data_IF_682090824947
#
_entry.id   IF_682090824947
#
_cell.length_a   1.000
_cell.length_b   1.000
_cell.length_c   1.000
_cell.angle_alpha   90.00
_cell.angle_beta   90.00
_cell.angle_gamma   90.00
#
_symmetry.space_group_name_H-M   'P 1'
#
loop_
_entity.id
_entity.type
_entity.pdbx_description
1 polymer ?
#
# COMPACT_ATOMS: atom_id res chain seq x y z
N UNK A 1 -4.64 -19.90 44.27
CA UNK A 1 -4.07 -19.12 44.09
C UNK A 1 -3.79 -20.17 41.91
N UNK A 2 -4.81 -19.98 41.64
CA UNK A 2 -4.98 -20.45 40.32
C UNK A 2 -6.24 -19.90 39.46
N UNK A 3 -5.82 -19.21 38.42
CA UNK A 3 -6.56 -18.82 37.19
C UNK A 3 -6.23 -18.05 36.15
N UNK A 4 -5.11 -16.82 36.97
CA UNK A 4 -4.24 -15.97 35.50
C UNK A 4 -3.67 -17.24 34.59
N UNK A 5 -3.03 -18.27 35.57
CA UNK A 5 -1.83 -18.71 34.77
C UNK A 5 -2.65 -19.54 33.81
N UNK A 6 -3.62 -20.48 33.80
CA UNK A 6 -4.37 -20.76 32.64
C UNK A 6 -4.92 -20.19 31.73
N UNK A 7 -5.00 -19.32 32.21
CA UNK A 7 -5.30 -17.71 30.61
C UNK A 7 -4.22 -17.45 29.86
N UNK A 8 -3.04 -17.58 30.92
CA UNK A 8 -2.28 -17.65 29.79
C UNK A 8 -1.53 -18.56 28.90
N UNK A 9 -1.57 -19.52 29.65
CA UNK A 9 -1.21 -20.75 29.09
C UNK A 9 -2.17 -20.76 28.15
N UNK A 10 -3.47 -20.31 27.42
CA UNK A 10 -4.38 -20.68 26.48
C UNK A 10 -4.30 -19.67 25.76
N UNK A 11 -3.79 -18.45 25.78
CA UNK A 11 -3.10 -17.12 25.03
C UNK A 11 -1.87 -17.94 24.20
N UNK A 12 -1.17 -18.85 24.85
CA UNK A 12 0.18 -19.14 24.20
C UNK A 12 -0.08 -19.90 23.23
N UNK A 13 -1.08 -20.55 22.91
CA UNK A 13 -1.58 -21.80 21.76
C UNK A 13 -2.53 -21.03 21.06
N UNK A 14 -2.19 -19.99 19.50
CA UNK A 14 -1.18 -20.61 19.05
C UNK A 14 -0.76 -19.01 17.84
N UNK A 15 0.77 -18.63 18.95
CA UNK A 15 1.38 -17.60 18.54
C UNK A 15 1.64 -18.18 16.87
N UNK A 16 1.34 -19.39 16.09
CA UNK A 16 1.54 -19.92 14.75
C UNK A 16 0.71 -19.03 14.38
N UNK A 17 -0.74 -19.19 14.59
CA UNK A 17 -1.93 -19.20 14.29
C UNK A 17 -2.22 -17.19 14.05
N UNK A 18 -1.77 -16.23 15.15
CA UNK A 18 -1.95 -15.46 15.39
C UNK A 18 -0.54 -14.56 14.19
N UNK A 19 0.10 -15.28 14.20
CA UNK A 19 1.51 -15.23 12.96
C UNK A 19 1.24 -15.20 11.92
N UNK A 20 -0.01 -16.55 11.43
CA UNK A 20 -0.11 -16.65 10.01
C UNK A 20 -1.05 -15.81 9.46
N UNK A 21 -2.39 -15.50 10.58
CA UNK A 21 -3.26 -14.74 10.28
C UNK A 21 -2.37 -12.73 10.63
N UNK A 22 -1.74 -13.00 10.78
CA UNK A 22 -0.85 -11.47 10.48
C UNK A 22 0.02 -11.02 9.15
N UNK A 23 0.14 -12.51 8.80
CA UNK A 23 1.08 -12.61 8.06
C UNK A 23 0.10 -12.84 6.64
N UNK A 24 -0.98 -13.05 6.75
CA UNK A 24 -2.07 -12.79 5.96
C UNK A 24 -2.40 -11.71 5.92
N UNK A 25 -3.02 -10.90 6.74
CA UNK A 25 -3.49 -9.13 6.91
C UNK A 25 -2.51 -8.53 5.89
N UNK A 26 -1.03 -8.74 6.78
CA UNK A 26 0.10 -8.01 6.07
C UNK A 26 0.49 -8.20 4.71
N UNK A 27 0.28 -9.32 4.55
CA UNK A 27 -0.15 -9.61 2.82
C UNK A 27 -1.47 -9.11 1.96
N UNK A 28 -2.43 -8.80 2.96
CA UNK A 28 -3.71 -8.30 2.38
C UNK A 28 -3.91 -6.77 2.31
N UNK A 29 -3.07 -6.46 3.29
CA UNK A 29 -2.74 -4.54 3.16
C UNK A 29 -1.32 -4.34 2.59
N UNK A 30 -1.82 -3.83 1.63
CA UNK A 30 -0.80 -3.55 0.80
C UNK A 30 0.14 -2.47 1.52
N UNK A 31 -0.33 -1.68 2.40
CA UNK A 31 0.76 -0.41 3.30
C UNK A 31 1.80 -1.02 4.64
N UNK A 32 1.02 -2.31 5.13
CA UNK A 32 2.03 -2.98 5.97
C UNK A 32 3.10 -4.04 5.13
N UNK A 33 2.61 -4.33 4.13
CA UNK A 33 3.82 -5.25 3.32
C UNK A 33 4.69 -3.94 2.84
N UNK A 34 4.14 -2.92 2.08
CA UNK A 34 5.26 -1.37 1.82
C UNK A 34 5.96 -1.25 3.01
N UNK A 35 5.71 -1.19 4.34
CA UNK A 35 6.70 -0.63 5.47
C UNK A 35 7.41 -1.65 5.80
N UNK A 36 7.18 -2.94 5.76
CA UNK A 36 8.12 -4.05 5.94
C UNK A 36 9.26 -3.87 5.01
N UNK A 37 9.12 -3.70 3.32
CA UNK A 37 10.09 -3.53 2.43
C UNK A 37 10.22 -2.45 2.60
N UNK A 38 10.12 -1.42 3.73
CA UNK A 38 10.87 -0.45 3.47
C UNK A 38 10.74 0.47 2.22
N UNK A 39 9.66 0.25 1.56
CA UNK A 39 9.25 0.44 -0.18
C UNK A 39 8.10 1.95 0.38
N UNK A 40 8.56 2.99 -0.30
CA UNK A 40 7.37 4.01 -0.81
C UNK A 40 6.20 3.76 -1.69
N UNK A 41 6.22 2.34 -2.47
CA UNK A 41 5.51 1.34 -3.09
C UNK A 41 4.79 0.91 -2.60
N UNK A 42 3.47 0.91 -2.80
CA UNK A 42 2.12 -0.05 -2.03
C UNK A 42 1.92 -1.08 -3.45
N UNK A 43 1.93 -2.23 -3.22
CA UNK A 43 2.24 -3.72 -4.05
C UNK A 43 0.83 -4.15 -4.30
N UNK A 44 0.53 -3.70 -5.53
CA UNK A 44 -1.22 -4.18 -6.11
C UNK A 44 -1.71 -5.66 -4.97
N UNK A 45 -2.70 -5.67 -4.59
CA UNK A 45 -3.41 -7.27 -3.99
C UNK A 45 -2.95 -8.57 -4.90
N UNK A 46 -3.40 -8.51 -6.59
CA UNK A 46 -2.88 -9.06 -7.40
C UNK A 46 -1.39 -9.27 -7.26
N UNK A 47 -0.56 -8.91 -6.77
CA UNK A 47 0.76 -8.46 -7.24
C UNK A 47 1.95 -8.30 -8.21
N UNK A 48 0.82 -8.04 -8.98
CA UNK A 48 1.24 -7.57 -10.82
C UNK A 48 2.06 -5.94 -10.97
N UNK A 49 0.78 -5.44 -9.81
CA UNK A 49 1.84 -3.81 -10.07
C UNK A 49 1.51 -2.99 -9.17
N UNK A 50 2.63 -2.13 -9.07
CA UNK A 50 2.70 -1.22 -7.43
C UNK A 50 2.15 0.24 -7.59
N UNK A 51 2.10 0.97 -6.78
CA UNK A 51 1.44 2.51 -7.11
C UNK A 51 2.17 2.63 -5.46
N UNK A 52 2.30 4.42 -6.49
CA UNK A 52 2.96 5.19 -5.57
C UNK A 52 2.34 6.43 -5.23
N UNK A 53 2.25 7.34 -4.32
CA UNK A 53 1.72 8.43 -4.33
C UNK A 53 3.01 9.44 -4.84
N UNK A 54 2.55 11.10 -4.98
CA UNK A 54 3.73 11.89 -5.41
C UNK A 54 2.50 12.88 -5.67
N UNK A 55 3.26 14.00 -5.03
CA UNK A 55 2.85 15.66 -5.74
C UNK A 55 4.12 16.10 -5.82
N UNK A 56 3.20 17.14 -7.01
CA UNK A 56 4.07 18.02 -8.16
C UNK A 56 4.10 19.69 -7.52
N UNK A 57 4.70 20.43 -7.50
CA UNK A 57 4.76 21.88 -7.50
C UNK A 57 4.32 22.21 -9.39
N UNK A 58 3.86 23.55 -9.21
CA UNK A 58 3.31 23.90 -11.24
C UNK A 58 3.55 25.35 -10.85
N UNK A 59 3.61 26.04 -9.73
CA UNK A 59 4.12 27.60 -9.74
C UNK A 59 2.35 28.24 -9.35
N UNK A 60 1.50 27.38 -9.35
CA UNK A 60 0.12 27.70 -8.88
C UNK A 60 -0.82 26.71 -7.71
N UNK A 61 -0.15 25.90 -7.44
CA UNK A 61 0.04 24.50 -6.47
C UNK A 61 -0.13 23.24 -6.43
N UNK A 62 0.15 22.30 -5.63
CA UNK A 62 0.81 21.33 -5.32
C UNK A 62 -0.34 20.46 -6.03
N UNK A 63 -0.07 19.69 -7.12
CA UNK A 63 -0.78 18.87 -8.08
C UNK A 63 -0.47 17.29 -7.77
N UNK A 64 -1.69 16.88 -6.71
CA UNK A 64 -1.06 15.05 -6.13
C UNK A 64 -1.60 14.25 -7.40
N UNK A 65 -0.98 13.46 -7.70
CA UNK A 65 -1.06 12.01 -8.46
C UNK A 65 -0.33 10.91 -7.99
N UNK A 66 -0.71 9.69 -8.83
CA UNK A 66 -0.47 8.11 -8.62
C UNK A 66 0.25 7.86 -9.66
N UNK A 67 1.63 7.78 -9.41
CA UNK A 67 2.28 6.69 -10.10
C UNK A 67 2.58 5.28 -9.85
N UNK A 68 2.31 4.11 -11.32
CA UNK A 68 2.11 3.19 -11.48
C UNK A 68 3.19 2.09 -12.09
N UNK A 69 3.40 1.23 -11.83
CA UNK A 69 4.61 0.62 -12.45
C UNK A 69 4.58 -1.02 -12.60
N UNK A 70 4.65 -1.90 -12.97
CA UNK A 70 4.62 -2.95 -13.10
C UNK A 70 5.73 -4.09 -12.04
N UNK A 71 5.60 -4.97 -11.36
CA UNK A 71 6.10 -5.46 -10.13
C UNK A 71 7.53 -6.53 -11.05
N UNK A 72 8.64 -5.91 -11.11
CA UNK A 72 9.21 -6.18 -11.95
C UNK A 72 10.46 -6.91 -10.86
N UNK A 73 11.53 -7.95 -10.81
CA UNK A 73 12.40 -8.35 -10.33
C UNK A 73 13.27 -6.98 -10.60
N UNK A 74 13.21 -6.66 -11.84
CA UNK A 74 14.34 -5.40 -12.21
C UNK A 74 13.77 -3.92 -11.22
N UNK A 75 14.61 -3.93 -11.10
CA UNK A 75 14.11 -2.42 -10.13
C UNK A 75 13.83 -1.07 -11.76
N UNK A 76 14.16 -1.37 -12.88
CA UNK A 76 14.03 -0.82 -13.39
C UNK A 76 12.51 -0.68 -14.59
N UNK A 77 11.67 -0.97 -14.05
CA UNK A 77 10.20 -1.26 -14.42
C UNK A 77 9.37 -0.04 -14.85
N UNK A 78 9.34 0.44 -16.35
CA UNK A 78 8.42 1.86 -16.46
C UNK A 78 8.06 2.22 -15.15
N UNK A 79 8.10 3.72 -15.36
CA UNK A 79 6.94 4.29 -14.03
C UNK A 79 6.03 4.75 -15.17
N UNK A 80 4.46 4.83 -15.28
CA UNK A 80 3.60 5.49 -15.65
C UNK A 80 3.15 6.34 -14.28
N UNK A 81 2.31 7.82 -15.17
CA UNK A 81 1.66 8.25 -14.52
C UNK A 81 -0.05 7.70 -14.74
N UNK A 82 -0.49 6.76 -13.39
CA UNK A 82 -2.25 6.44 -12.77
C UNK A 82 -3.17 7.36 -12.94
N UNK A 83 -3.29 8.24 -12.36
CA UNK A 83 -3.87 8.89 -12.50
C UNK A 83 -3.58 10.45 -11.92
N UNK A 84 -4.54 11.50 -11.68
CA UNK A 84 -4.47 12.73 -11.14
C UNK A 84 -5.81 12.73 -10.12
N UNK A 85 -5.22 13.08 -8.91
CA UNK A 85 -6.20 13.28 -7.53
C UNK A 85 -6.30 14.71 -7.24
N UNK A 86 -6.18 15.95 -8.74
CA UNK A 86 -6.44 17.30 -8.25
C UNK A 86 -5.44 18.30 -7.93
N UNK A 87 -5.45 19.84 -7.62
CA UNK A 87 -4.54 20.57 -7.27
C UNK A 87 -5.42 20.87 -5.63
N UNK A 88 -4.19 21.69 -4.62
CA UNK A 88 -4.14 21.90 -3.56
C UNK A 88 -3.19 22.34 -3.25
N UNK A 89 -3.56 23.43 -1.99
CA UNK A 89 -2.97 24.83 -1.59
C UNK A 89 -1.61 24.28 -0.65
N UNK A 90 -1.68 23.02 0.10
CA UNK A 90 -0.84 22.30 0.58
C UNK A 90 -0.04 21.06 -0.18
N UNK A 91 1.43 20.86 -0.02
CA UNK A 91 2.00 19.69 -0.31
C UNK A 91 1.39 18.96 0.29
N UNK A 92 0.88 18.61 1.88
CA UNK A 92 0.15 18.04 2.86
C UNK A 92 -1.25 17.23 2.70
N UNK A 93 -1.56 18.32 2.20
CA UNK A 93 -3.02 17.66 1.39
C UNK A 93 -2.90 16.99 0.27
N UNK A 94 -1.80 17.70 -0.97
CA UNK A 94 -1.81 16.76 -1.85
C UNK A 94 -1.11 15.40 -1.75
N UNK A 95 -0.22 14.96 -1.03
CA UNK A 95 0.20 14.24 -0.57
C UNK A 95 -0.55 13.23 0.12
N UNK A 96 -2.02 13.46 1.26
CA UNK A 96 -2.74 12.48 1.96
C UNK A 96 -3.63 12.46 0.84
N UNK A 97 -3.76 13.09 -0.18
CA UNK A 97 -5.01 12.74 -1.04
C UNK A 97 -3.91 11.43 -1.84
N UNK A 98 -3.10 11.96 -2.85
CA UNK A 98 -2.61 10.98 -3.52
C UNK A 98 -2.13 9.59 -2.90
N UNK A 99 -1.60 9.56 -1.28
CA UNK A 99 -1.50 8.67 -0.63
C UNK A 99 -2.80 7.82 -0.56
N UNK A 100 -4.33 8.36 -0.05
CA UNK A 100 -5.50 7.63 0.05
C UNK A 100 -6.26 7.04 -1.53
N UNK A 101 -5.34 7.84 -2.46
CA UNK A 101 -5.84 6.58 -3.77
C UNK A 101 -4.84 6.14 -4.39
N UNK A 102 -3.49 5.95 -4.04
CA UNK A 102 -2.80 4.87 -4.44
C UNK A 102 -3.36 3.88 -3.15
N UNK A 103 -3.48 3.94 -2.05
CA UNK A 103 -4.11 2.95 -1.42
C UNK A 103 -5.35 2.21 -2.09
N UNK A 104 -6.34 2.78 -2.77
CA UNK A 104 -7.47 2.54 -3.04
C UNK A 104 -7.17 2.05 -4.02
N UNK A 105 -6.11 2.28 -5.07
CA UNK A 105 -5.98 0.92 -6.36
C UNK A 105 -4.95 0.29 -5.95
N UNK A 106 -4.43 0.12 -4.96
CA UNK A 106 -3.27 -1.02 -4.59
C UNK A 106 -4.44 -2.47 -3.91
N UNK A 107 -5.71 -2.26 -2.96
CA UNK A 107 -7.08 -2.45 -2.62
C UNK A 107 -7.70 -2.71 -3.71
N UNK A 108 -8.00 -2.54 -4.92
CA UNK A 108 -8.74 -2.91 -5.45
C UNK A 108 -7.98 -4.14 -6.37
N UNK A 109 -9.10 -4.82 -6.55
CA UNK A 109 -8.62 -6.04 -7.61
C UNK A 109 -8.57 -5.81 -9.02
N UNK A 110 -7.66 -4.96 -9.08
CA UNK A 110 -7.61 -4.12 -10.68
C UNK A 110 -6.92 -5.56 -11.92
N UNK A 111 -8.28 -5.88 -12.56
CA UNK A 111 -7.95 -6.46 -13.77
C UNK A 111 -7.44 -4.84 -14.76
N UNK A 112 -6.53 -5.15 -15.20
CA UNK A 112 -5.73 -4.15 -15.84
C UNK A 112 -6.22 -4.60 -17.08
N UNK A 113 -6.61 -3.24 -17.70
CA UNK A 113 -7.35 -3.05 -18.91
C UNK A 113 -6.11 -1.94 -19.66
N UNK A 114 -5.55 -2.87 -20.29
CA UNK A 114 -4.05 -2.14 -21.45
C UNK A 114 -3.56 -2.99 -21.96
N UNK A 115 -3.97 -3.58 -22.79
CA UNK A 115 -3.74 -3.65 -23.92
C UNK A 115 -4.54 -3.36 -25.48
N UNK A 116 -4.35 -2.04 -25.93
CA UNK A 116 -4.91 -1.38 -26.46
C UNK A 116 -4.52 -0.10 -27.40
#
# INVERSE_FOLDING_TARGET
MSSLRAFFDELALPASLVRSVAARVAAECPRLKARFRKSPWLTSLSGLQEYRAKAGYDGNGFHAYVITRRCSPDHDAPVARCCDCGTFATRAEAMRTAHRQAARLATLKTLWPGDH
#
